data_IF_901519541000
#
_entry.id   IF_901519541000
#
_cell.length_a   1.000
_cell.length_b   1.000
_cell.length_c   1.000
_cell.angle_alpha   90.00
_cell.angle_beta   90.00
_cell.angle_gamma   90.00
#
_symmetry.space_group_name_H-M   'P 1'
#
loop_
_entity.id
_entity.type
_entity.pdbx_description
1 polymer ?
#
# COMPACT_ATOMS: atom_id res chain seq x y z
N UNK A 1 5.12 -7.83 -18.08
CA UNK A 1 4.28 -6.52 -18.72
C UNK A 1 2.59 -7.17 -18.12
N UNK A 2 1.85 -8.07 -18.98
CA UNK A 2 0.66 -8.05 -18.70
C UNK A 2 -0.10 -8.72 -17.44
N UNK A 3 1.08 -9.60 -16.75
CA UNK A 3 1.00 -10.40 -15.16
C UNK A 3 1.01 -9.36 -14.29
N UNK A 4 1.72 -8.27 -14.81
CA UNK A 4 2.00 -7.00 -13.55
C UNK A 4 0.92 -6.54 -13.55
N UNK A 5 0.23 -5.94 -14.75
CA UNK A 5 -1.06 -5.10 -15.14
C UNK A 5 -2.23 -5.71 -14.29
N UNK A 6 -2.41 -7.26 -14.61
CA UNK A 6 -3.56 -7.94 -13.66
C UNK A 6 -3.22 -7.66 -12.19
N UNK A 7 -2.29 -8.15 -11.79
CA UNK A 7 -1.87 -8.08 -10.37
C UNK A 7 -1.89 -6.91 -10.04
N UNK A 8 -1.66 -5.48 -10.35
CA UNK A 8 -2.27 -4.18 -10.07
C UNK A 8 -3.60 -4.10 -10.01
N UNK A 9 -4.55 -4.12 -11.25
CA UNK A 9 -6.30 -4.10 -11.31
C UNK A 9 -6.56 -5.20 -10.17
N UNK A 10 -6.25 -6.08 -9.91
CA UNK A 10 -6.74 -6.85 -8.93
C UNK A 10 -6.40 -6.65 -7.28
N UNK A 11 -5.25 -5.68 -7.52
CA UNK A 11 -5.16 -4.29 -5.96
C UNK A 11 -5.89 -3.70 -6.46
N UNK A 12 -6.47 -3.10 -7.24
CA UNK A 12 -7.24 -1.90 -7.07
C UNK A 12 -8.56 -2.38 -6.84
N UNK A 13 -9.19 -3.38 -7.12
CA UNK A 13 -10.47 -3.86 -7.51
C UNK A 13 -10.08 -4.28 -5.37
N UNK A 14 -9.69 -4.97 -4.91
CA UNK A 14 -9.58 -5.49 -3.59
C UNK A 14 -9.61 -4.25 -2.65
N UNK A 15 -8.76 -3.44 -2.73
CA UNK A 15 -8.54 -2.23 -2.11
C UNK A 15 -9.60 -1.59 -2.37
N UNK A 16 -10.68 -1.19 -3.41
CA UNK A 16 -11.63 -0.61 -3.29
C UNK A 16 -13.06 -0.90 -2.48
N UNK A 17 -13.05 -2.02 -3.08
CA UNK A 17 -14.55 -3.26 -1.84
C UNK A 17 -13.31 -2.90 -0.79
N UNK A 18 -12.25 -3.43 -0.14
CA UNK A 18 -11.88 -2.94 0.99
C UNK A 18 -12.13 -1.62 1.77
N UNK A 19 -11.89 -0.42 1.01
CA UNK A 19 -12.59 0.75 1.53
C UNK A 19 -14.13 0.84 1.45
N UNK A 20 -15.22 0.48 0.58
CA UNK A 20 -16.34 0.51 0.79
C UNK A 20 -16.95 -0.09 1.54
N UNK A 21 -16.24 -1.85 1.72
CA UNK A 21 -17.00 -2.36 2.80
C UNK A 21 -16.69 -1.64 4.47
N UNK A 22 -15.45 -1.31 4.39
CA UNK A 22 -15.12 -0.19 5.70
C UNK A 22 -15.88 0.89 5.87
N UNK A 23 -16.25 2.24 4.92
CA UNK A 23 -16.94 2.96 5.18
C UNK A 23 -18.27 3.22 5.53
N UNK A 24 -19.02 1.79 4.75
CA UNK A 24 -20.20 1.88 5.78
C UNK A 24 -20.65 1.90 6.72
N UNK A 25 -19.94 1.60 7.82
CA UNK A 25 -19.97 1.78 9.17
C UNK A 25 -18.97 2.60 9.47
N UNK A 26 -18.23 3.85 8.63
CA UNK A 26 -17.12 4.51 9.34
C UNK A 26 -17.19 5.64 10.15
N UNK A 27 -18.23 6.43 10.19
CA UNK A 27 -18.63 7.51 11.06
C UNK A 27 -19.08 6.92 12.63
N UNK A 28 -20.08 4.91 12.74
CA UNK A 28 -20.86 4.74 13.22
C UNK A 28 -19.78 3.62 14.38
N UNK A 29 -18.62 3.33 13.27
CA UNK A 29 -17.48 2.80 14.45
C UNK A 29 -17.39 2.65 15.90
N UNK A 30 -17.45 3.96 16.98
CA UNK A 30 -17.55 4.33 17.96
C UNK A 30 -18.52 3.46 18.75
N UNK A 31 -19.90 2.95 18.18
CA UNK A 31 -20.62 2.55 18.53
C UNK A 31 -20.57 0.71 18.62
N UNK A 32 -19.80 0.56 17.92
CA UNK A 32 -18.94 -1.28 17.86
C UNK A 32 -17.72 -1.27 18.93
N UNK A 33 -17.95 -2.81 19.28
CA UNK A 33 -17.19 -3.69 20.20
C UNK A 33 -16.00 -3.14 19.66
N UNK A 34 -14.71 -3.22 20.78
CA UNK A 34 -13.27 -2.58 20.43
C UNK A 34 -12.88 -3.69 19.32
N UNK A 35 -12.81 -4.75 18.90
CA UNK A 35 -12.40 -5.62 18.20
C UNK A 35 -13.01 -5.77 16.59
N UNK A 36 -14.22 -5.25 16.67
CA UNK A 36 -14.85 -4.73 15.77
C UNK A 36 -14.22 -3.19 14.76
N UNK A 37 -13.99 -2.37 15.97
CA UNK A 37 -13.59 -0.75 15.17
C UNK A 37 -12.22 -1.18 15.28
N UNK A 38 -11.05 -2.13 15.77
CA UNK A 38 -10.15 -2.69 15.32
C UNK A 38 -10.48 -3.27 13.99
N UNK A 39 -10.55 -3.93 13.09
CA UNK A 39 -11.11 -5.05 12.29
C UNK A 39 -11.08 -3.86 11.01
N UNK A 40 -12.11 -2.70 11.36
CA UNK A 40 -12.71 -1.53 10.65
C UNK A 40 -10.88 -0.88 9.77
N UNK A 41 -10.35 -0.29 11.13
CA UNK A 41 -9.25 -0.30 10.78
C UNK A 41 -8.15 -0.85 10.56
N UNK A 42 -7.88 -2.31 10.65
CA UNK A 42 -7.36 -3.22 9.73
C UNK A 42 -7.48 -2.89 7.95
N UNK A 43 -8.74 -3.08 7.76
CA UNK A 43 -9.34 -2.84 6.21
C UNK A 43 -9.48 -1.98 5.52
N UNK A 44 -9.67 -0.64 6.62
CA UNK A 44 -8.84 0.49 5.89
C UNK A 44 -7.29 0.79 5.46
N UNK A 45 -6.34 0.14 6.48
CA UNK A 45 -4.93 0.32 6.08
C UNK A 45 -4.79 -0.26 5.18
N UNK A 46 -5.38 -1.66 4.85
CA UNK A 46 -5.16 -2.45 3.63
C UNK A 46 -5.82 -2.18 2.54
N UNK A 47 -6.73 -1.51 2.49
CA UNK A 47 -6.90 -0.25 1.45
C UNK A 47 -6.14 0.67 0.67
N UNK A 48 -5.37 1.43 1.90
CA UNK A 48 -4.73 2.53 1.99
C UNK A 48 -3.32 1.74 1.01
N UNK A 49 -2.31 0.26 1.58
CA UNK A 49 -1.63 -0.15 1.14
C UNK A 49 -1.90 -0.56 -0.15
N UNK A 50 -2.80 -1.27 -0.36
CA UNK A 50 -3.34 -1.83 -2.06
C UNK A 50 -3.30 -0.86 -2.99
N UNK A 51 -3.89 0.36 -2.74
CA UNK A 51 -3.65 1.30 -3.54
C UNK A 51 -2.25 2.25 -3.48
N UNK A 52 -1.66 2.34 -2.71
CA UNK A 52 -0.17 3.06 -2.43
C UNK A 52 0.53 2.53 -3.12
N UNK A 53 0.65 0.96 -3.12
CA UNK A 53 1.03 0.06 -3.79
C UNK A 53 0.70 -0.19 -5.62
N UNK A 54 0.02 0.06 -5.88
CA UNK A 54 -0.15 0.58 -7.20
C UNK A 54 0.33 1.84 -7.88
N UNK A 55 -0.45 3.05 -7.05
CA UNK A 55 -0.14 3.70 -7.48
C UNK A 55 1.66 4.03 -7.65
N UNK A 56 2.39 4.02 -6.28
CA UNK A 56 3.70 3.88 -6.53
C UNK A 56 4.39 3.56 -7.75
N UNK A 57 3.70 2.00 -8.13
CA UNK A 57 4.29 1.34 -9.28
C UNK A 57 3.97 1.73 -10.54
N UNK A 58 2.89 2.05 -10.66
CA UNK A 58 2.04 3.01 -12.20
C UNK A 58 3.32 4.69 -12.01
N UNK A 59 3.24 4.99 -10.90
CA UNK A 59 3.82 6.69 -11.12
C UNK A 59 5.39 6.28 -11.25
N UNK A 60 6.05 5.37 -10.80
CA UNK A 60 7.57 5.14 -10.46
C UNK A 60 7.43 4.84 -12.09
N UNK A 61 6.98 3.90 -12.95
CA UNK A 61 7.42 3.19 -14.14
C UNK A 61 7.03 4.58 -15.25
N UNK A 62 5.59 5.28 -14.96
CA UNK A 62 5.76 6.08 -15.79
C UNK A 62 7.57 7.67 -15.87
N UNK A 63 7.44 7.63 -14.51
CA UNK A 63 8.39 8.78 -14.73
C UNK A 63 9.55 8.19 -14.79
N UNK A 64 9.76 6.58 -15.42
CA UNK A 64 11.07 5.99 -15.75
C UNK A 64 11.01 5.83 -17.31
N UNK A 65 9.87 5.37 -17.59
CA UNK A 65 9.76 4.96 -19.18
C UNK A 65 9.30 6.45 -19.96
N UNK A 66 9.20 7.66 -19.24
CA UNK A 66 8.72 9.02 -19.81
C UNK A 66 10.14 9.76 -19.68
N UNK A 67 11.30 8.89 -18.71
CA UNK A 67 12.26 9.70 -18.94
C UNK A 67 12.37 10.87 -17.75
N UNK A 68 11.26 10.96 -16.81
CA UNK A 68 11.18 12.22 -16.08
C UNK A 68 12.11 12.85 -15.13
N UNK A 69 13.09 11.50 -14.44
CA UNK A 69 13.83 11.86 -13.27
C UNK A 69 14.55 12.36 -13.73
N UNK A 70 15.87 12.20 -14.82
CA UNK A 70 17.02 13.18 -15.35
C UNK A 70 16.21 14.93 -15.56
N UNK A 71 15.36 14.73 -16.23
CA UNK A 71 14.92 16.53 -16.63
C UNK A 71 14.27 17.33 -15.21
N UNK A 72 13.76 16.43 -14.49
CA UNK A 72 13.37 16.61 -12.91
C UNK A 72 14.63 17.16 -12.12
N UNK A 73 15.39 16.53 -12.33
CA UNK A 73 16.86 16.89 -11.64
C UNK A 73 17.65 17.58 -12.11
N UNK A 74 17.53 17.87 -13.46
CA UNK A 74 18.13 18.99 -13.89
C UNK A 74 17.26 20.37 -13.60
N UNK A 75 15.80 20.71 -13.87
CA UNK A 75 15.60 22.02 -13.74
C UNK A 75 15.55 22.19 -12.25
N UNK A 76 15.27 21.14 -11.34
CA UNK A 76 15.42 21.80 -10.06
C UNK A 76 16.59 21.95 -9.23
N UNK A 77 17.77 21.04 -9.52
CA UNK A 77 18.75 20.81 -8.62
C UNK A 77 20.16 21.29 -9.47
N UNK A 78 20.09 21.28 -11.02
CA UNK A 78 21.18 21.64 -11.84
C UNK A 78 22.08 20.44 -12.06
N UNK A 79 22.09 19.51 -11.68
CA UNK A 79 22.68 17.96 -11.58
C UNK A 79 22.00 17.27 -12.80
N UNK A 80 22.87 16.63 -13.40
CA UNK A 80 23.24 15.37 -14.07
C UNK A 80 22.93 13.87 -13.49
N UNK A 81 21.95 13.01 -13.63
CA UNK A 81 21.58 11.97 -13.36
C UNK A 81 22.23 10.76 -14.77
N UNK A 82 22.89 10.03 -14.70
CA UNK A 82 23.61 8.79 -15.51
C UNK A 82 22.26 7.78 -15.08
N UNK A 83 22.40 7.09 -16.60
CA UNK A 83 20.71 6.51 -16.47
C UNK A 83 21.09 4.76 -15.61
N UNK A 84 22.32 4.78 -15.10
CA UNK A 84 22.36 3.64 -13.78
C UNK A 84 22.12 4.20 -12.78
N UNK A 85 22.25 5.75 -12.17
CA UNK A 85 21.78 6.06 -11.45
C UNK A 85 20.29 6.09 -10.78
N UNK A 86 19.87 6.61 -12.11
CA UNK A 86 18.40 6.42 -12.35
C UNK A 86 17.63 4.67 -12.10
N UNK A 87 18.77 3.89 -12.75
CA UNK A 87 17.92 2.53 -12.20
C UNK A 87 17.90 2.03 -10.87
N UNK A 88 18.86 2.47 -10.25
CA UNK A 88 19.43 2.56 -8.72
C UNK A 88 18.12 3.17 -7.61
N UNK A 89 17.84 4.66 -8.65
CA UNK A 89 17.25 4.93 -7.85
C UNK A 89 15.66 4.78 -8.29
N UNK A 90 14.98 3.71 -8.77
CA UNK A 90 13.75 3.38 -9.22
C UNK A 90 13.93 2.15 -8.11
N UNK A 91 14.65 1.19 -8.30
CA UNK A 91 14.79 0.31 -7.12
C UNK A 91 14.76 0.79 -5.56
N UNK A 92 15.90 1.67 -5.24
CA UNK A 92 15.31 2.38 -4.23
C UNK A 92 14.06 3.14 -3.63
N UNK A 93 13.11 3.39 -4.43
CA UNK A 93 11.38 3.58 -4.58
C UNK A 93 11.28 2.48 -4.18
N UNK A 94 11.08 1.30 -5.11
CA UNK A 94 10.26 0.03 -4.71
C UNK A 94 10.83 -0.45 -3.29
N UNK A 95 12.33 -0.73 -2.94
CA UNK A 95 12.70 -1.01 -1.76
C UNK A 95 12.00 -0.60 -0.72
N UNK A 96 11.78 1.03 -0.56
CA UNK A 96 11.14 1.99 0.39
C UNK A 96 9.51 1.43 0.25
N UNK A 97 9.28 1.68 -0.56
CA UNK A 97 7.65 1.47 -1.10
C UNK A 97 7.38 0.12 -0.15
N UNK A 98 8.24 -0.90 -0.33
CA UNK A 98 7.64 -2.69 0.25
C UNK A 98 8.17 -1.95 1.27
N UNK A 99 9.06 -1.55 1.74
CA UNK A 99 9.07 -1.25 3.67
C UNK A 99 8.17 -0.45 4.24
N UNK A 100 7.76 0.23 3.51
CA UNK A 100 6.73 0.95 4.22
C UNK A 100 5.13 0.06 4.34
N UNK A 101 5.04 -0.57 3.34
CA UNK A 101 3.57 -1.63 3.34
C UNK A 101 3.50 -3.01 4.32
N UNK A 102 4.98 -3.68 3.93
CA UNK A 102 4.94 -4.85 4.73
C UNK A 102 4.86 -4.86 5.98
N UNK A 103 5.06 -3.94 6.79
CA UNK A 103 4.71 -4.23 8.50
C UNK A 103 3.22 -3.98 8.42
N UNK A 104 2.76 -2.96 8.34
CA UNK A 104 1.21 -2.56 7.94
C UNK A 104 0.38 -4.09 7.64
N UNK A 105 0.87 -4.27 6.49
CA UNK A 105 -0.09 -5.72 6.20
C UNK A 105 0.13 -6.63 6.89
N UNK A 106 1.59 -7.13 7.76
CA UNK A 106 1.42 -8.04 8.22
C UNK A 106 0.46 -8.25 9.79
N UNK A 107 0.71 -6.61 10.24
CA UNK A 107 -0.59 -6.11 11.37
C UNK A 107 -1.03 -7.05 11.65
N UNK A 108 -2.13 -5.26 10.18
CA UNK A 108 -3.57 -6.17 9.84
C UNK A 108 -3.76 -7.40 9.26
N UNK A 109 -2.85 -7.83 8.22
CA UNK A 109 -3.05 -9.33 8.28
C UNK A 109 -3.36 -10.38 8.81
N UNK A 110 -2.31 -10.19 10.14
CA UNK A 110 -2.54 -11.27 11.10
C UNK A 110 -4.25 -11.10 11.74
N UNK A 111 -4.40 -9.63 12.33
CA UNK A 111 -6.11 -9.65 12.63
C UNK A 111 -7.09 -10.21 11.89
N UNK A 112 -6.66 -9.91 10.56
CA UNK A 112 -8.08 -10.21 9.78
C UNK A 112 -7.71 -11.92 9.69
N UNK A 113 -6.96 -12.70 9.66
CA UNK A 113 -6.60 -14.18 9.37
C UNK A 113 -7.32 -15.11 10.88
N UNK A 114 -7.26 -14.20 11.95
CA UNK A 114 -8.03 -14.38 13.54
C UNK A 114 -9.29 -14.52 13.25
N UNK A 115 -9.54 -12.86 12.60
CA UNK A 115 -10.91 -12.55 12.51
C UNK A 115 -11.98 -13.98 11.75
N UNK A 116 -11.00 -14.31 10.59
CA UNK A 116 -11.67 -15.01 9.54
C UNK A 116 -11.72 -16.49 10.08
N UNK A 117 -10.82 -17.11 10.79
CA UNK A 117 -11.17 -18.16 11.46
C UNK A 117 -12.19 -18.31 12.64
N UNK A 118 -12.33 -17.34 13.11
CA UNK A 118 -13.68 -16.79 14.37
C UNK A 118 -15.26 -16.91 13.50
N UNK A 119 -14.79 -16.18 12.40
CA UNK A 119 -15.87 -15.96 11.59
C UNK A 119 -16.62 -17.70 11.25
N UNK A 120 -15.71 -18.47 10.39
CA UNK A 120 -15.48 -19.43 9.96
C UNK A 120 -15.82 -20.61 10.92
N UNK A 121 -15.62 -21.33 12.13
CA UNK A 121 -15.87 -21.81 13.13
C UNK A 121 -17.30 -21.21 13.66
N UNK A 122 -17.74 -19.96 13.83
CA UNK A 122 -18.78 -19.71 13.93
C UNK A 122 -19.93 -20.09 13.18
N UNK A 123 -20.00 -19.50 12.12
CA UNK A 123 -20.71 -19.70 10.92
C UNK A 123 -21.23 -20.88 10.47
N UNK A 124 -19.95 -22.20 9.96
CA UNK A 124 -19.68 -23.17 10.23
C UNK A 124 -19.90 -23.34 8.17
N UNK A 125 -20.15 -22.21 7.75
CA UNK A 125 -20.57 -22.12 5.88
C UNK A 125 -19.27 -22.37 5.28
N UNK A 126 -19.49 -22.76 3.99
CA UNK A 126 -18.04 -23.41 3.20
C UNK A 126 -17.73 -21.58 2.44
N UNK A 127 -18.36 -20.50 2.55
CA UNK A 127 -17.92 -19.61 2.10
C UNK A 127 -17.08 -19.19 3.30
N UNK A 128 -17.72 -19.12 4.54
CA UNK A 128 -16.78 -18.64 5.74
C UNK A 128 -15.12 -19.40 5.97
N UNK A 129 -15.36 -20.87 5.33
CA UNK A 129 -14.03 -21.64 5.29
C UNK A 129 -13.19 -21.02 4.47
N UNK A 130 -13.93 -21.08 2.99
CA UNK A 130 -13.14 -20.75 2.42
C UNK A 130 -12.35 -19.46 2.30
N UNK A 131 -12.98 -18.25 3.23
CA UNK A 131 -12.05 -16.83 3.42
C UNK A 131 -11.12 -17.48 3.88
N UNK A 132 -11.98 -17.77 5.47
CA UNK A 132 -10.36 -18.34 6.28
C UNK A 132 -9.08 -19.16 5.89
N UNK A 133 -9.09 -19.85 4.95
CA UNK A 133 -8.52 -20.46 4.28
C UNK A 133 -7.28 -19.21 3.42
N UNK A 134 -7.95 -18.84 2.50
CA UNK A 134 -7.52 -17.39 1.48
C UNK A 134 -6.49 -16.49 2.17
N UNK A 135 -7.04 -16.23 3.43
CA UNK A 135 -6.59 -14.81 4.60
C UNK A 135 -5.56 -15.50 5.09
N UNK A 136 -5.39 -17.33 5.90
CA UNK A 136 -4.55 -17.71 6.35
C UNK A 136 -3.24 -17.98 5.07
N UNK A 137 -3.45 -17.94 4.25
CA UNK A 137 -2.34 -18.60 2.97
C UNK A 137 -1.96 -17.35 2.47
N UNK A 138 -2.45 -15.83 2.08
CA UNK A 138 -2.13 -14.67 1.98
C UNK A 138 -1.36 -14.48 3.03
N UNK A 139 -1.84 -14.46 4.07
CA UNK A 139 -0.64 -14.21 5.66
C UNK A 139 0.44 -14.74 5.41
N UNK A 140 0.68 -16.41 5.72
CA UNK A 140 1.62 -17.03 5.08
C UNK A 140 2.41 -16.73 3.76
N UNK A 141 1.91 -16.35 3.16
CA UNK A 141 2.81 -15.79 1.83
C UNK A 141 3.61 -14.57 2.24
N UNK A 142 2.89 -13.29 3.12
CA UNK A 142 3.11 -11.67 3.15
C UNK A 142 4.17 -12.49 4.26
N UNK A 143 4.63 -13.09 5.30
CA UNK A 143 5.47 -13.65 5.88
C UNK A 143 6.61 -14.27 5.63
N UNK A 144 6.46 -15.46 4.55
CA UNK A 144 7.74 -15.98 4.16
C UNK A 144 8.31 -14.85 3.44
N UNK A 145 7.70 -14.00 2.62
CA UNK A 145 8.26 -12.97 1.74
C UNK A 145 9.05 -11.74 2.54
N UNK A 146 8.40 -11.27 3.91
CA UNK A 146 8.92 -10.90 4.49
C UNK A 146 10.27 -11.21 4.84
N UNK A 147 10.17 -12.00 5.41
CA UNK A 147 11.49 -13.17 5.89
C UNK A 147 12.28 -13.07 4.62
N UNK A 148 11.98 -13.26 3.27
CA UNK A 148 13.32 -13.27 2.46
C UNK A 148 13.50 -11.74 1.82
N UNK A 149 12.65 -10.60 1.77
CA UNK A 149 12.88 -9.84 0.61
C UNK A 149 13.57 -8.59 1.91
N UNK A 150 12.86 -8.33 3.09
CA UNK A 150 13.14 -7.04 4.23
C UNK A 150 14.53 -6.94 4.61
N UNK A 151 15.18 -8.05 4.65
CA UNK A 151 16.62 -8.05 5.06
C UNK A 151 17.41 -7.12 3.71
N UNK A 152 17.29 -7.52 2.54
CA UNK A 152 17.69 -7.57 1.24
C UNK A 152 17.05 -5.69 0.77
N UNK A 153 15.74 -5.61 1.10
CA UNK A 153 15.26 -3.89 0.77
C UNK A 153 16.04 -3.26 1.87
N UNK A 154 16.14 -3.16 2.72
CA UNK A 154 16.88 -3.02 4.23
C UNK A 154 18.18 -2.27 3.42
N UNK A 155 19.08 -3.16 2.99
CA UNK A 155 20.20 -3.46 2.98
C UNK A 155 20.52 -2.58 1.54
N UNK A 156 19.64 -2.68 0.69
CA UNK A 156 19.61 -1.83 -0.64
C UNK A 156 19.32 -0.45 -0.51
N UNK A 157 18.50 0.04 0.19
CA UNK A 157 18.04 0.96 1.09
C UNK A 157 19.17 1.68 1.27
N UNK A 158 19.39 1.00 2.17
CA UNK A 158 20.96 1.62 3.16
C UNK A 158 22.12 2.21 2.44
N UNK A 159 22.69 1.19 1.49
CA UNK A 159 23.67 1.32 0.68
C UNK A 159 23.50 2.33 -0.57
N UNK A 160 21.97 2.64 -1.31
CA UNK A 160 22.05 3.65 -1.60
C UNK A 160 21.89 4.93 -1.13
N UNK A 161 21.20 4.99 0.33
CA UNK A 161 21.53 6.09 1.03
C UNK A 161 22.90 6.70 1.39
N UNK A 162 23.45 5.32 1.83
CA UNK A 162 24.66 5.89 2.36
C UNK A 162 25.61 5.93 0.91
N UNK A 163 25.57 5.87 -0.52
CA UNK A 163 26.14 6.37 -1.15
C UNK A 163 25.79 8.23 -1.54
N UNK A 164 24.33 8.25 -1.92
CA UNK A 164 23.85 9.38 -1.71
C UNK A 164 24.47 10.64 -0.99
N UNK A 165 24.63 10.44 0.33
CA UNK A 165 25.06 10.95 1.44
C UNK A 165 26.54 11.33 1.32
N UNK A 166 26.95 10.55 0.86
CA UNK A 166 28.64 11.13 0.48
C UNK A 166 28.68 11.59 -1.38
N UNK A 167 27.41 12.11 -1.79
CA UNK A 167 27.56 13.03 -2.92
C UNK A 167 27.72 14.12 -2.50
N UNK A 168 28.32 14.85 -3.34
CA UNK A 168 28.36 16.74 -3.79
C UNK A 168 26.72 16.81 -3.23
N UNK A 169 26.85 17.79 -2.31
CA UNK A 169 25.49 18.60 -1.38
C UNK A 169 24.31 18.51 -2.43
N UNK A 170 24.31 19.49 -3.94
CA UNK A 170 23.07 19.29 -4.67
C UNK A 170 22.80 18.30 -5.43
N UNK A 171 23.50 16.88 -5.63
CA UNK A 171 23.39 15.38 -6.03
C UNK A 171 22.90 15.04 -5.22
N UNK A 172 23.47 14.86 -3.36
CA UNK A 172 22.69 14.06 -2.29
C UNK A 172 20.91 14.50 -2.40
N UNK A 173 21.01 15.93 -2.23
CA UNK A 173 19.94 16.75 -2.02
C UNK A 173 18.82 16.14 -3.56
N UNK A 174 19.15 16.32 -4.55
CA UNK A 174 18.38 15.90 -5.38
C UNK A 174 17.89 14.16 -5.66
N UNK A 175 19.14 13.54 -5.26
CA UNK A 175 18.62 12.16 -5.06
C UNK A 175 17.56 12.08 -4.27
N UNK A 176 17.61 12.60 -2.99
CA UNK A 176 16.96 12.04 -2.27
C UNK A 176 15.38 12.83 -2.24
N UNK A 177 14.96 13.99 -3.24
CA UNK A 177 13.95 14.48 -3.35
C UNK A 177 13.23 13.43 -4.16
N UNK A 178 13.44 13.18 -5.27
CA UNK A 178 13.42 12.03 -6.69
C UNK A 178 13.06 10.82 -6.01
N UNK A 179 13.75 10.38 -4.87
CA UNK A 179 13.57 8.79 -3.92
C UNK A 179 12.25 9.12 -3.32
N UNK A 180 11.61 10.06 -2.39
CA UNK A 180 11.03 10.26 -1.62
C UNK A 180 8.90 11.19 -2.70
N UNK A 181 9.72 11.92 -3.78
CA UNK A 181 8.59 12.13 -4.71
C UNK A 181 7.69 11.66 -5.21
N UNK A 182 7.95 10.26 -5.95
CA UNK A 182 6.57 9.32 -5.95
C UNK A 182 6.01 8.69 -4.63
N UNK A 183 7.08 8.21 -3.99
CA UNK A 183 6.34 7.72 -2.24
C UNK A 183 5.32 8.39 -2.10
N UNK A 184 5.87 9.86 -1.52
CA UNK A 184 4.89 10.84 -1.12
C UNK A 184 3.69 10.80 -1.43
N UNK A 185 3.56 11.68 -2.71
CA UNK A 185 2.76 11.34 -3.75
C UNK A 185 1.91 10.26 -3.95
N UNK A 186 1.85 9.18 -4.07
CA UNK A 186 1.65 7.68 -4.30
C UNK A 186 0.62 7.22 -2.93
N UNK A 187 1.69 7.76 -1.77
CA UNK A 187 0.76 7.50 -0.57
C UNK A 187 -0.24 8.42 0.11
N UNK A 188 0.05 9.44 -0.15
CA UNK A 188 -0.99 10.83 -0.06
C UNK A 188 -2.26 10.41 -1.08
N UNK A 189 -2.37 10.21 -2.30
CA UNK A 189 -3.14 9.88 -2.95
C UNK A 189 -3.83 8.70 -2.87
N UNK A 190 -3.07 7.14 -2.08
CA UNK A 190 -3.66 6.29 -1.28
C UNK A 190 -4.86 6.72 -0.26
N UNK A 191 -4.03 7.84 0.76
CA UNK A 191 -5.16 7.57 1.57
C UNK A 191 -5.90 8.92 1.29
N UNK A 192 -5.81 9.38 0.27
CA UNK A 192 -7.05 10.59 -0.15
C UNK A 192 -8.22 9.53 -0.77
N UNK A 193 -7.46 8.64 -1.62
CA UNK A 193 -8.60 8.13 -2.48
C UNK A 193 -9.28 6.91 -1.37
N UNK A 194 -8.71 6.36 0.03
CA UNK A 194 -9.25 5.35 0.61
C UNK A 194 -10.93 6.25 1.34
N UNK A 195 -9.71 7.48 1.58
CA UNK A 195 -10.87 8.22 3.01
C UNK A 195 -12.05 8.32 1.94
N UNK A 196 -12.00 9.02 0.13
CA UNK A 196 -13.08 9.04 -0.43
C UNK A 196 -14.11 8.44 -0.46
N UNK A 197 -13.71 6.81 -0.90
CA UNK A 197 -14.43 5.92 -0.89
C UNK A 197 -15.04 5.64 0.06
N UNK A 198 -14.50 5.78 1.08
CA UNK A 198 -14.99 5.18 2.60
C UNK A 198 -16.66 6.50 2.26
N UNK A 199 -15.73 7.68 2.70
CA UNK A 199 -17.10 8.72 2.93
C UNK A 199 -17.87 8.69 2.07
N UNK A 200 -18.14 8.22 0.58
CA UNK A 200 -18.98 7.69 -0.54
C UNK A 200 -19.62 6.91 -0.16
N UNK A 201 -19.06 5.90 0.53
CA UNK A 201 -20.04 4.21 0.78
C UNK A 201 -20.61 4.93 2.30
N UNK A 202 -19.95 5.52 3.18
CA UNK A 202 -20.93 5.71 4.75
C UNK A 202 -22.02 7.05 3.96
N UNK A 203 -21.80 8.08 2.72
CA UNK A 203 -23.09 8.55 2.68
C UNK A 203 -24.48 7.78 1.84
N UNK A 204 -23.79 6.65 1.31
CA UNK A 204 -25.04 5.78 0.72
C UNK A 204 -25.43 4.83 1.33
N UNK A 205 -25.42 4.69 3.29
CA UNK A 205 -25.66 3.68 4.22
C UNK A 205 -25.97 4.34 5.13
N UNK A 206 -26.48 5.62 5.16
CA UNK A 206 -27.38 6.04 6.03
C UNK A 206 -28.27 5.21 7.04
N UNK A 207 -28.38 4.84 8.43
CA UNK A 207 -29.06 3.99 8.66
C UNK A 207 -30.62 4.17 8.80
N UNK A 208 -31.21 4.80 8.36
CA UNK A 208 -32.56 5.25 8.19
C UNK A 208 -33.23 4.31 7.18
N UNK A 209 -32.12 3.69 6.33
CA UNK A 209 -32.95 2.67 5.05
C UNK A 209 -32.57 1.61 5.95
N UNK A 210 -32.61 0.62 7.13
CA UNK A 210 -32.13 -0.19 7.77
C UNK A 210 -33.43 -0.17 8.73
N UNK A 211 -34.38 0.97 9.47
CA UNK A 211 -34.67 0.73 10.03
C UNK A 211 -36.36 0.18 9.45
N UNK A 212 -36.84 0.62 8.51
CA UNK A 212 -37.94 0.55 7.74
C UNK A 212 -37.91 -0.91 6.59
N UNK A 213 -37.10 -1.58 6.80
CA UNK A 213 -37.27 -3.03 6.20
C UNK A 213 -37.16 -4.44 6.74
#
# INVERSE_FOLDING_TARGET
MFILFTLLLLNLVISFWNASVVGRYWTEKSRLPGLAQFLMWCGAIMSVAGFFSVYVTVLTMIMKDLNLFAPLALALFKVEFSAAEIDMLVQNIFDLAYLIIIFPVLGTGLAITVNSWIVAYVRRDWTSVGVGIYNAGAQLHNMVNAVRHVPRAAKSLSSGLNIRFKAKDGKALASLFLLLLPVVVSLGAAIATTALIMRASDEKYELEDMVQG
#
